data_IF_705090268978
#
_entry.id   IF_705090268978
#
_cell.length_a   1.000
_cell.length_b   1.000
_cell.length_c   1.000
_cell.angle_alpha   90.00
_cell.angle_beta   90.00
_cell.angle_gamma   90.00
#
_symmetry.space_group_name_H-M   'P 1'
#
loop_
_entity.id
_entity.type
_entity.pdbx_description
1 polymer ?
#
# COMPACT_ATOMS: atom_id res chain seq x y z
N UNK A 1 16.19 1.69 -3.15
CA UNK A 1 14.83 1.52 -2.47
C UNK A 1 14.25 2.18 -1.27
N UNK A 2 12.79 2.16 -1.17
CA UNK A 2 11.88 3.07 -0.06
C UNK A 2 11.28 2.16 0.56
N UNK A 3 11.18 2.13 2.11
CA UNK A 3 10.10 1.79 2.92
C UNK A 3 9.57 2.47 3.76
N UNK A 4 8.46 2.04 4.31
CA UNK A 4 7.56 3.11 5.42
C UNK A 4 6.88 2.13 6.12
N UNK A 5 6.97 2.47 6.96
CA UNK A 5 5.42 1.93 8.17
C UNK A 5 5.09 2.83 9.40
N UNK A 6 3.53 2.50 9.11
CA UNK A 6 2.89 2.51 9.64
C UNK A 6 1.64 1.74 10.47
N UNK A 7 0.94 2.41 11.54
CA UNK A 7 0.49 1.80 12.13
C UNK A 7 -1.37 1.62 12.08
N UNK A 8 -1.96 0.51 12.07
CA UNK A 8 -3.69 0.94 12.03
C UNK A 8 -3.97 -0.69 12.95
N UNK A 9 -4.96 0.26 13.97
CA UNK A 9 -5.84 -0.46 14.73
C UNK A 9 -6.58 -1.13 14.07
N UNK A 10 -7.09 -2.86 14.58
CA UNK A 10 -7.94 -3.42 14.06
C UNK A 10 -9.34 -3.05 14.56
N UNK A 11 -10.41 -2.60 13.98
CA UNK A 11 -11.82 -2.05 14.41
C UNK A 11 -12.20 -3.45 14.34
N UNK A 12 -13.47 -3.15 14.97
CA UNK A 12 -14.73 -4.36 15.93
C UNK A 12 -15.46 -4.47 14.69
N UNK A 13 -15.96 -3.30 13.57
CA UNK A 13 -16.48 -3.82 12.53
C UNK A 13 -15.33 -4.46 11.19
N UNK A 14 -14.30 -4.83 11.44
CA UNK A 14 -13.39 -5.23 10.24
C UNK A 14 -12.70 -6.77 10.91
N UNK A 15 -13.63 -7.81 11.94
CA UNK A 15 -13.73 -8.71 12.34
C UNK A 15 -14.39 -9.38 12.17
N UNK A 16 -14.45 -10.72 11.94
CA UNK A 16 -15.55 -12.06 11.85
C UNK A 16 -15.91 -12.64 12.81
N UNK A 17 -16.84 -13.68 12.87
CA UNK A 17 -16.94 -14.34 13.79
C UNK A 17 -16.26 -14.95 14.67
N UNK A 18 -14.98 -15.47 13.86
CA UNK A 18 -13.90 -16.41 14.37
C UNK A 18 -12.99 -15.48 15.61
N UNK A 19 -13.45 -14.40 15.43
CA UNK A 19 -12.48 -13.12 16.55
C UNK A 19 -11.32 -12.59 15.52
N UNK A 20 -11.35 -12.75 14.38
CA UNK A 20 -9.71 -12.61 13.39
C UNK A 20 -10.37 -11.35 12.89
N UNK A 21 -9.60 -10.25 12.28
CA UNK A 21 -10.09 -9.64 10.81
C UNK A 21 -10.20 -10.09 10.14
N UNK A 22 -11.53 -9.67 9.15
CA UNK A 22 -11.92 -10.64 8.29
C UNK A 22 -10.74 -10.60 7.01
N UNK A 23 -10.75 -11.60 5.97
CA UNK A 23 -9.86 -11.60 5.23
C UNK A 23 -9.79 -10.77 3.89
N UNK A 24 -11.26 -10.19 3.85
CA UNK A 24 -11.51 -9.15 2.72
C UNK A 24 -10.55 -7.88 3.51
N UNK A 25 -10.62 -7.09 4.35
CA UNK A 25 -10.28 -6.07 5.25
C UNK A 25 -8.54 -5.78 4.83
N UNK A 26 -7.92 -6.70 4.34
CA UNK A 26 -6.29 -6.41 4.65
C UNK A 26 -5.68 -5.89 2.78
N UNK A 27 -6.85 -5.20 1.83
CA UNK A 27 -6.76 -4.67 1.09
C UNK A 27 -6.77 -2.67 1.47
N UNK A 28 -7.57 -3.02 2.45
CA UNK A 28 -7.86 -1.71 3.20
C UNK A 28 -6.49 -0.96 3.69
N UNK A 29 -5.81 -2.29 4.50
CA UNK A 29 -4.48 -1.95 5.31
C UNK A 29 -3.33 -1.37 4.30
N UNK A 30 -3.27 -2.11 3.24
CA UNK A 30 -2.31 -2.41 1.76
C UNK A 30 -2.48 -0.55 1.64
N UNK A 31 -3.74 -0.15 1.31
CA UNK A 31 -4.02 1.09 0.70
C UNK A 31 -3.58 2.36 1.94
N UNK A 32 -3.73 2.37 3.26
CA UNK A 32 -3.24 2.77 4.47
C UNK A 32 -2.06 2.97 4.60
N UNK A 33 -1.25 1.78 3.93
CA UNK A 33 0.37 1.39 3.90
C UNK A 33 0.74 2.39 2.39
N UNK A 34 0.36 2.57 1.33
CA UNK A 34 0.72 3.00 0.31
C UNK A 34 0.62 4.34 0.33
N UNK A 35 -0.51 4.94 0.93
CA UNK A 35 -1.32 6.39 0.86
C UNK A 35 -0.05 6.95 2.04
N UNK A 36 -0.18 6.49 3.10
CA UNK A 36 0.95 7.10 4.08
C UNK A 36 2.24 6.89 3.67
N UNK A 37 3.36 6.21 3.47
CA UNK A 37 4.51 6.23 2.49
C UNK A 37 4.34 7.04 1.44
N UNK A 38 3.30 7.36 0.50
CA UNK A 38 3.67 8.72 -0.36
C UNK A 38 3.11 10.33 -0.09
N UNK A 39 2.91 10.15 1.39
CA UNK A 39 2.43 11.91 2.35
C UNK A 39 3.71 11.22 3.01
N UNK A 40 4.73 11.15 3.23
CA UNK A 40 5.81 10.90 3.73
C UNK A 40 6.67 11.50 3.04
N UNK A 41 6.90 11.27 1.82
CA UNK A 41 7.22 11.89 0.43
C UNK A 41 6.56 12.88 -0.01
N UNK A 42 5.64 13.76 0.69
CA UNK A 42 5.13 15.02 -0.09
C UNK A 42 4.00 15.09 -0.58
N UNK A 43 4.12 13.79 -1.43
CA UNK A 43 2.72 12.83 -2.08
C UNK A 43 1.08 12.61 -0.93
N UNK A 44 0.53 12.85 -2.08
CA UNK A 44 -0.82 12.17 -1.80
C UNK A 44 -1.81 11.68 -2.83
N UNK A 45 -2.41 10.85 -3.15
CA UNK A 45 -3.35 10.22 -4.21
C UNK A 45 -4.08 11.54 -4.43
N UNK A 46 -4.90 12.55 -4.19
CA UNK A 46 -5.82 13.56 -4.15
C UNK A 46 -4.57 14.64 -5.35
N UNK A 47 -3.47 14.90 -4.71
CA UNK A 47 -2.89 15.38 -5.87
C UNK A 47 -2.44 14.79 -7.21
N UNK A 48 -2.20 13.63 -6.94
CA UNK A 48 -1.75 12.38 -8.33
C UNK A 48 -3.05 12.89 -9.53
N UNK A 49 -3.97 12.41 -8.38
CA UNK A 49 -5.76 12.79 -9.31
C UNK A 49 -5.98 14.32 -9.83
N UNK A 50 -5.71 15.17 -8.93
CA UNK A 50 -5.46 16.55 -9.55
C UNK A 50 -4.89 16.73 -11.05
N UNK A 51 -3.52 15.71 -11.05
CA UNK A 51 -3.12 15.92 -12.09
C UNK A 51 -3.11 15.15 -13.11
N UNK A 52 -4.84 15.09 -12.87
CA UNK A 52 -5.39 13.70 -14.21
C UNK A 52 -4.87 12.44 -14.46
N UNK A 53 -3.85 11.97 -13.43
CA UNK A 53 -3.58 10.22 -13.50
C UNK A 53 -4.01 9.45 -11.99
N UNK A 54 -4.42 8.48 -12.25
CA UNK A 54 -4.80 7.50 -11.20
C UNK A 54 -4.26 6.29 -10.93
N UNK A 55 -4.17 5.73 -10.03
CA UNK A 55 -3.47 4.36 -10.22
C UNK A 55 -4.13 3.30 -9.20
N UNK A 56 -5.40 2.95 -10.36
CA UNK A 56 -5.87 1.17 -10.07
C UNK A 56 -4.90 -0.31 -9.61
N UNK A 57 -5.72 -0.92 -9.09
CA UNK A 57 -4.80 -2.24 -8.67
C UNK A 57 -4.83 -2.84 -9.70
N UNK A 58 -3.46 -3.62 -10.14
CA UNK A 58 -4.21 -4.55 -11.24
C UNK A 58 -3.81 -6.17 -10.75
N UNK A 59 -3.26 -6.45 -9.33
CA UNK A 59 -3.53 -7.61 -8.93
C UNK A 59 -3.09 -7.37 -7.56
N UNK A 60 -3.50 -8.17 -6.63
CA UNK A 60 -3.25 -8.71 -5.20
C UNK A 60 -3.14 -9.97 -4.89
N UNK A 61 -2.16 -10.48 -4.20
CA UNK A 61 -1.51 -11.97 -3.48
C UNK A 61 -1.58 -11.27 -1.97
N UNK A 62 -1.67 -12.46 -1.82
CA UNK A 62 -1.76 -12.39 0.23
C UNK A 62 -1.44 -13.80 0.29
N UNK A 63 -0.21 -13.65 1.64
CA UNK A 63 0.01 -14.86 2.49
C UNK A 63 -0.77 -14.59 3.78
N UNK A 64 -1.72 -15.16 4.76
CA UNK A 64 -1.68 -15.59 5.53
C UNK A 64 -1.14 -16.17 6.75
N UNK A 65 -0.56 -16.05 7.29
CA UNK A 65 0.19 -16.59 8.28
C UNK A 65 -0.09 -16.99 9.45
N UNK A 66 -0.49 -15.78 10.33
CA UNK A 66 -1.45 -15.40 11.79
C UNK A 66 -2.66 -14.31 11.80
N UNK A 67 -3.26 -14.53 12.51
CA UNK A 67 -4.83 -13.69 12.50
C UNK A 67 -4.32 -12.43 13.03
N UNK A 68 -4.83 -11.56 12.74
CA UNK A 68 -4.79 -10.27 12.92
C UNK A 68 -6.16 -10.35 14.00
N UNK A 69 -6.15 -9.69 15.37
CA UNK A 69 -7.31 -9.40 15.81
C UNK A 69 -8.24 -8.32 16.71
N UNK A 70 -9.06 -7.96 16.62
CA UNK A 70 -9.91 -7.10 17.64
C UNK A 70 -8.90 -6.06 18.30
N UNK A 71 -8.61 -4.67 18.06
CA UNK A 71 -8.47 -3.58 18.96
C UNK A 71 -6.47 -4.04 19.08
N UNK A 72 -6.25 -5.21 17.99
CA UNK A 72 -4.24 -5.21 18.09
C UNK A 72 -4.52 -4.15 16.85
N UNK A 73 -3.30 -3.30 17.34
CA UNK A 73 -2.44 -2.60 16.38
C UNK A 73 -1.02 -2.81 15.52
N UNK A 74 -1.47 -3.14 14.49
CA UNK A 74 -0.67 -3.91 13.46
C UNK A 74 -0.07 -2.70 12.85
N UNK A 75 1.46 -3.11 12.18
CA UNK A 75 2.52 -2.06 11.95
C UNK A 75 2.80 -2.96 10.38
N UNK A 76 1.97 -1.98 9.60
CA UNK A 76 2.38 -2.00 7.98
C UNK A 76 3.43 -1.32 7.53
N UNK A 77 4.75 -2.51 7.41
CA UNK A 77 5.49 -1.80 6.78
C UNK A 77 5.40 -2.56 4.91
N UNK A 78 5.70 -0.91 4.20
CA UNK A 78 5.18 -1.12 2.98
C UNK A 78 6.49 -0.56 2.16
N UNK A 79 6.81 -1.98 1.26
CA UNK A 79 8.64 -1.63 0.30
C UNK A 79 8.38 -1.51 -1.09
N UNK A 80 8.77 -0.24 -1.73
CA UNK A 80 9.11 -0.73 -2.98
C UNK A 80 10.76 -0.58 -3.21
N UNK A 81 10.91 -1.85 -3.82
CA UNK A 81 12.30 -2.65 -4.16
C UNK A 81 12.47 -2.23 -5.99
N UNK A 82 11.88 -1.47 -6.33
CA UNK A 82 12.84 -0.94 -8.04
C UNK A 82 11.54 0.25 -8.15
N UNK A 83 12.42 1.39 -9.04
CA UNK A 83 12.05 2.10 -9.37
C UNK A 83 10.83 2.23 -10.36
N UNK A 84 9.52 3.42 -10.02
CA UNK A 84 8.20 2.63 -10.55
C UNK A 84 8.36 3.40 -11.95
N UNK A 85 7.57 2.63 -12.81
CA UNK A 85 7.63 3.27 -14.15
C UNK A 85 6.03 3.02 -14.30
N UNK A 86 5.42 2.62 -15.43
CA UNK A 86 4.12 2.66 -16.14
C UNK A 86 3.66 1.52 -15.03
N UNK A 87 4.08 0.95 -14.35
CA UNK A 87 3.34 -0.37 -13.33
C UNK A 87 4.62 0.55 -12.21
N UNK A 88 3.89 0.01 -10.60
CA UNK A 88 4.49 0.14 -9.62
C UNK A 88 3.85 -0.80 -8.61
N UNK A 89 4.94 -1.53 -8.22
CA UNK A 89 4.88 -2.92 -7.58
C UNK A 89 5.56 -2.82 -6.18
N UNK A 90 4.47 -3.06 -4.61
CA UNK A 90 4.42 -2.70 -3.68
C UNK A 90 4.55 -4.05 -2.82
N UNK A 91 5.54 -4.25 -2.11
CA UNK A 91 5.40 -5.22 -0.76
C UNK A 91 4.76 -4.68 0.50
N UNK A 92 4.35 -6.05 0.69
CA UNK A 92 3.76 -5.43 2.50
C UNK A 92 3.96 -6.80 3.83
N UNK A 93 4.79 -6.06 4.52
CA UNK A 93 5.00 -6.94 5.86
C UNK A 93 4.18 -6.47 7.37
N UNK A 94 3.16 -7.40 7.36
CA UNK A 94 2.33 -6.80 8.34
C UNK A 94 2.80 -7.47 9.56
N UNK A 95 2.68 -6.63 10.92
CA UNK A 95 3.35 -7.30 11.91
C UNK A 95 2.59 -6.86 13.23
N UNK A 96 2.21 -8.07 14.50
CA UNK A 96 1.73 -7.55 15.36
C UNK A 96 2.12 -6.87 16.31
N UNK A 97 1.63 -7.04 17.48
CA UNK A 97 1.85 -5.89 18.70
C UNK A 97 2.90 -6.84 19.71
N UNK A 98 3.09 -8.06 19.49
CA UNK A 98 4.57 -8.30 19.74
C UNK A 98 5.73 -9.08 18.58
N UNK A 99 5.22 -8.10 17.43
CA UNK A 99 6.30 -8.15 16.67
C UNK A 99 6.10 -9.23 15.93
N UNK A 100 5.44 -10.13 15.83
CA UNK A 100 5.34 -11.43 14.74
C UNK A 100 5.12 -10.54 13.55
N UNK A 101 5.20 -11.53 12.09
CA UNK A 101 4.97 -11.51 11.05
C UNK A 101 3.78 -12.12 11.11
N UNK A 102 2.38 -11.58 10.47
CA UNK A 102 1.46 -12.14 10.70
C UNK A 102 0.93 -11.97 8.98
N UNK A 103 1.67 -11.35 8.40
CA UNK A 103 0.89 -11.49 6.67
C UNK A 103 2.20 -10.82 5.70
N UNK A 104 2.47 -11.07 4.59
CA UNK A 104 2.84 -11.02 3.86
C UNK A 104 1.80 -10.56 2.18
N UNK A 105 1.88 -9.59 1.61
CA UNK A 105 1.47 -9.34 0.66
C UNK A 105 2.23 -8.42 -0.43
N UNK A 106 1.95 -8.93 -1.86
CA UNK A 106 2.24 -7.35 -2.63
C UNK A 106 1.29 -7.26 -3.45
N UNK A 107 0.96 -6.03 -4.09
CA UNK A 107 0.31 -5.19 -4.67
C UNK A 107 1.01 -4.82 -6.62
N UNK A 108 0.58 -4.71 -7.63
CA UNK A 108 0.83 -4.47 -8.34
C UNK A 108 -0.32 -3.34 -9.10
N UNK A 109 -0.10 -2.32 -9.21
CA UNK A 109 -0.45 -0.91 -9.43
C UNK A 109 -0.23 -0.29 -11.36
N UNK A 110 -0.94 -0.14 -11.78
CA UNK A 110 -0.22 1.11 -12.97
C UNK A 110 -0.86 2.45 -13.13
N UNK A 111 -0.31 2.97 -13.61
CA UNK A 111 -0.59 4.42 -13.89
C UNK A 111 -1.71 4.66 -14.96
N UNK A 112 -2.53 5.41 -14.85
CA UNK A 112 -3.48 5.70 -15.55
C UNK A 112 -3.67 6.84 -15.76
N UNK A 113 -4.02 7.34 -17.62
CA UNK A 113 -4.27 8.62 -17.99
C UNK A 113 -6.12 8.42 -17.79
N UNK A 114 -6.62 9.91 -16.62
CA UNK A 114 -8.24 9.94 -16.85
C UNK A 114 -8.53 10.58 -17.74
N UNK A 115 -7.70 11.21 -18.93
CA UNK A 115 -8.11 11.31 -20.18
C UNK A 115 -8.64 10.38 -21.00
N UNK A 116 -7.71 9.30 -21.13
CA UNK A 116 -7.27 8.64 -22.16
C UNK A 116 -7.79 7.13 -21.99
N UNK A 117 -7.89 6.83 -20.21
CA UNK A 117 -8.21 5.58 -19.58
C UNK A 117 -6.77 4.46 -19.94
N UNK A 118 -5.73 4.84 -20.63
CA UNK A 118 -5.14 4.02 -20.60
C UNK A 118 -3.60 4.19 -19.65
N UNK A 119 -2.61 3.05 -20.20
CA UNK A 119 -1.48 3.05 -19.44
C UNK A 119 -0.52 4.42 -19.44
N UNK A 120 0.17 4.90 -18.82
CA UNK A 120 1.13 6.02 -18.96
C UNK A 120 1.95 5.92 -17.64
N UNK A 121 2.99 6.94 -18.05
CA UNK A 121 4.09 7.11 -16.99
C UNK A 121 3.52 7.74 -15.58
N UNK A 122 4.20 7.61 -14.16
CA UNK A 122 4.00 8.35 -13.67
C UNK A 122 3.88 9.94 -13.79
N UNK A 123 3.01 11.08 -12.99
CA UNK A 123 3.96 12.39 -12.81
C UNK A 123 5.30 12.72 -12.95
N UNK A 124 5.48 13.66 -13.66
CA UNK A 124 7.33 13.98 -13.32
C UNK A 124 7.32 14.15 -11.88
N UNK A 125 6.63 14.86 -10.73
CA UNK A 125 6.90 15.19 -9.61
C UNK A 125 7.15 13.56 -8.75
N UNK A 126 6.35 12.85 -9.07
CA UNK A 126 6.70 11.57 -8.42
C UNK A 126 8.19 10.84 -9.04
N UNK A 127 8.22 10.83 -10.10
CA UNK A 127 9.61 10.43 -10.81
C UNK A 127 10.42 11.22 -10.11
N UNK A 128 10.68 12.50 -9.78
CA UNK A 128 11.85 13.05 -9.12
C UNK A 128 11.70 12.96 -7.80
N UNK A 129 10.50 12.46 -7.00
CA UNK A 129 10.92 12.27 -5.61
C UNK A 129 11.41 10.79 -5.51
N UNK A 130 11.08 9.84 -6.35
CA UNK A 130 11.14 8.45 -6.41
C UNK A 130 12.99 8.22 -6.37
N UNK A 131 12.91 9.45 -7.34
CA UNK A 131 14.89 8.84 -8.10
C UNK A 131 15.82 8.47 -6.69
N UNK A 132 15.81 9.46 -6.05
CA UNK A 132 16.67 9.60 -4.94
C UNK A 132 16.71 7.93 -4.33
N UNK A 133 15.84 7.23 -4.13
CA UNK A 133 15.75 6.22 -3.62
C UNK A 133 16.80 4.64 -4.53
N UNK A 134 16.67 5.07 -5.68
CA UNK A 134 16.78 4.02 -6.55
C UNK A 134 18.31 4.36 -7.46
N UNK A 135 18.59 5.31 -7.28
CA UNK A 135 19.96 5.89 -7.60
C UNK A 135 21.01 4.33 -7.23
#
# INVERSE_FOLDING_TARGET
>A
MLEHTTKVRVRYGETDQMGYMYYGNYAEFFEVGRVEMLRSQGMTYSSMEASGIMMPVMEMKCKYLKPARYDEEISIRVILDKMPGVKIHFRYELYNEQDELIHLAETLLVFVSMKTTRPCLPPQEFIDKMTPFFQ
#
